data_IF_187615368422
#
_entry.id   IF_187615368422
#
_cell.length_a   1.000
_cell.length_b   1.000
_cell.length_c   1.000
_cell.angle_alpha   90.00
_cell.angle_beta   90.00
_cell.angle_gamma   90.00
#
_symmetry.space_group_name_H-M   'P 1'
#
loop_
_entity.id
_entity.type
_entity.pdbx_description
1 polymer ?
#
# COMPACT_ATOMS: atom_id res chain seq x y z
N UNK A 1 18.97 16.29 0.57
CA UNK A 1 19.04 17.58 -0.22
C UNK A 1 16.78 17.35 -0.80
N UNK A 2 16.36 17.91 -0.73
CA UNK A 2 15.16 17.93 -1.07
C UNK A 2 15.26 17.62 -2.63
N UNK A 3 14.05 16.36 -3.13
CA UNK A 3 14.04 16.05 -4.96
C UNK A 3 12.49 16.52 -5.12
N UNK A 4 12.05 16.93 -6.61
CA UNK A 4 10.73 17.42 -6.65
C UNK A 4 10.77 16.33 -7.93
N UNK A 5 9.48 15.64 -7.54
CA UNK A 5 8.72 15.50 -8.99
C UNK A 5 7.64 15.87 -9.44
N UNK A 6 7.55 16.17 -10.99
CA UNK A 6 6.00 17.13 -11.08
C UNK A 6 5.67 16.63 -12.38
N UNK A 7 5.83 15.20 -12.55
CA UNK A 7 5.11 14.29 -13.73
C UNK A 7 4.01 14.22 -13.66
N UNK A 8 3.28 14.19 -14.52
CA UNK A 8 1.40 14.06 -14.72
C UNK A 8 1.32 12.44 -14.77
N UNK A 9 0.00 12.76 -13.86
CA UNK A 9 -0.47 10.97 -13.27
C UNK A 9 -1.84 10.75 -14.24
N UNK A 10 -1.95 9.72 -14.99
CA UNK A 10 -2.95 9.30 -15.53
C UNK A 10 -3.46 8.02 -14.46
N UNK A 11 -4.75 7.35 -15.24
CA UNK A 11 -5.27 6.49 -14.33
C UNK A 11 -5.46 5.94 -15.42
N UNK A 12 -4.75 4.54 -15.44
CA UNK A 12 -4.87 3.77 -17.04
C UNK A 12 -6.01 2.79 -16.76
N UNK A 13 -5.99 2.28 -15.57
CA UNK A 13 -7.56 1.06 -15.49
C UNK A 13 -8.19 1.61 -14.07
N UNK A 14 -9.52 2.04 -13.88
CA UNK A 14 -10.00 1.70 -12.43
C UNK A 14 -10.61 0.75 -12.32
N UNK A 15 -10.84 -0.24 -12.45
CA UNK A 15 -11.00 -1.28 -11.79
C UNK A 15 -9.52 -2.38 -11.28
N UNK A 16 -8.59 -2.14 -11.69
CA UNK A 16 -7.63 -2.36 -10.72
C UNK A 16 -7.17 -1.50 -10.05
N UNK A 17 -7.37 0.09 -10.32
CA UNK A 17 -7.16 1.25 -9.78
C UNK A 17 -5.68 1.73 -10.15
N UNK A 18 -4.94 1.16 -11.19
CA UNK A 18 -3.56 1.49 -11.39
C UNK A 18 -3.60 2.95 -12.42
N UNK A 19 -2.76 3.69 -11.50
CA UNK A 19 -1.86 4.62 -12.33
C UNK A 19 -0.66 4.84 -12.76
N UNK A 20 -0.34 5.24 -13.44
CA UNK A 20 1.39 5.87 -14.00
C UNK A 20 1.67 7.30 -14.98
N UNK A 21 2.90 7.50 -14.89
CA UNK A 21 3.58 8.70 -15.17
C UNK A 21 2.69 8.60 -16.52
N UNK A 22 2.18 9.97 -17.36
CA UNK A 22 1.82 10.14 -19.04
C UNK A 22 1.60 11.33 -19.05
N UNK A 23 2.06 11.62 -20.03
CA UNK A 23 1.82 13.12 -20.54
C UNK A 23 0.42 13.05 -20.84
N UNK A 24 -0.57 12.58 -21.20
CA UNK A 24 -1.87 12.41 -21.15
C UNK A 24 -2.70 12.52 -19.34
N UNK A 25 -1.21 12.55 -18.53
CA UNK A 25 -2.42 12.56 -17.11
C UNK A 25 -2.50 14.10 -16.64
N UNK A 26 -3.44 13.79 -15.14
CA UNK A 26 -3.64 15.38 -14.36
C UNK A 26 -2.34 16.00 -14.23
N UNK A 27 -1.71 17.28 -14.03
CA UNK A 27 -1.04 18.07 -13.53
C UNK A 27 -0.59 17.30 -11.86
N UNK A 28 0.73 16.41 -11.59
CA UNK A 28 0.82 16.12 -10.13
C UNK A 28 2.22 16.67 -9.33
N UNK A 29 2.73 17.49 -8.53
CA UNK A 29 3.55 17.48 -7.92
C UNK A 29 3.86 16.89 -6.08
N UNK A 30 5.07 16.75 -5.86
CA UNK A 30 5.50 15.60 -4.69
C UNK A 30 6.87 16.21 -4.54
N UNK A 31 7.06 16.71 -3.30
CA UNK A 31 8.53 16.95 -2.88
C UNK A 31 9.18 16.07 -1.73
N UNK A 32 10.10 15.57 -1.99
CA UNK A 32 10.39 14.25 -1.44
C UNK A 32 12.27 14.55 -0.51
N UNK A 33 12.20 14.35 0.62
CA UNK A 33 13.37 15.02 1.56
C UNK A 33 13.73 13.31 2.39
N UNK A 34 14.95 13.01 1.46
CA UNK A 34 15.68 11.81 2.60
C UNK A 34 15.80 12.40 4.17
N UNK A 35 15.87 11.80 5.04
CA UNK A 35 15.25 11.91 6.10
C UNK A 35 16.86 10.71 6.90
N UNK A 36 17.07 9.33 6.39
CA UNK A 36 17.37 8.53 6.50
C UNK A 36 17.98 7.49 5.50
N UNK A 37 19.29 6.65 5.37
CA UNK A 37 19.59 5.88 4.27
C UNK A 37 20.30 4.80 5.08
N UNK A 38 19.90 3.29 5.26
CA UNK A 38 20.78 2.61 5.94
C UNK A 38 21.79 1.91 5.15
N UNK A 39 22.18 1.84 3.73
CA UNK A 39 22.78 1.27 2.28
C UNK A 39 21.77 0.45 1.46
N UNK A 40 21.01 0.45 1.68
CA UNK A 40 20.06 -0.38 1.13
C UNK A 40 18.52 0.03 0.61
N UNK A 41 17.89 0.82 1.65
CA UNK A 41 16.98 1.71 1.78
C UNK A 41 17.11 2.63 1.88
N UNK A 42 15.95 3.80 1.84
CA UNK A 42 16.09 5.25 2.74
C UNK A 42 14.55 5.28 3.31
N UNK A 43 14.48 6.04 4.70
CA UNK A 43 13.05 6.98 4.66
C UNK A 43 12.72 8.59 4.31
N UNK A 44 12.22 8.87 3.56
CA UNK A 44 11.67 9.90 2.94
C UNK A 44 10.24 10.64 3.40
N UNK A 45 10.72 11.83 3.82
CA UNK A 45 9.54 12.58 4.17
C UNK A 45 9.05 13.18 2.36
N UNK A 46 7.92 12.30 2.57
CA UNK A 46 6.78 13.17 0.87
C UNK A 46 6.03 14.23 1.67
N UNK A 47 5.96 15.31 0.71
CA UNK A 47 4.99 16.39 0.80
C UNK A 47 4.47 16.65 -0.65
N UNK A 48 2.88 16.39 -0.55
CA UNK A 48 2.38 15.82 -1.80
C UNK A 48 1.64 17.59 -1.76
N UNK A 49 2.17 18.21 -3.24
CA UNK A 49 1.20 19.39 -3.31
C UNK A 49 0.36 19.54 -4.26
N UNK A 50 0.15 17.76 -4.25
CA UNK A 50 -1.62 17.86 -5.10
C UNK A 50 -1.74 16.42 -4.71
N UNK A 51 -3.13 16.47 -5.00
CA UNK A 51 -3.44 14.45 -3.91
C UNK A 51 -4.65 13.66 -5.26
N UNK A 52 -3.56 13.45 -6.19
CA UNK A 52 -3.61 12.50 -7.13
C UNK A 52 -3.82 10.96 -6.63
N UNK A 53 -4.71 10.17 -7.15
CA UNK A 53 -4.70 8.47 -6.66
C UNK A 53 -3.32 8.07 -6.95
N UNK A 54 -2.73 7.51 -5.83
CA UNK A 54 -1.35 6.46 -5.77
C UNK A 54 -0.53 7.66 -6.30
N UNK A 55 -0.35 9.03 -5.87
CA UNK A 55 0.61 9.88 -6.52
C UNK A 55 1.84 9.64 -5.81
N UNK A 56 2.11 9.26 -4.73
CA UNK A 56 3.39 9.53 -3.58
C UNK A 56 4.08 7.85 -4.53
N UNK A 57 3.45 7.06 -4.46
CA UNK A 57 3.93 6.02 -4.74
C UNK A 57 4.46 6.00 -6.28
N UNK A 58 3.38 6.42 -7.50
CA UNK A 58 3.90 6.50 -8.94
C UNK A 58 5.13 7.68 -9.05
N UNK A 59 4.89 8.56 -8.29
CA UNK A 59 6.29 9.58 -8.25
C UNK A 59 7.40 8.32 -7.91
N UNK A 60 7.55 7.82 -6.65
CA UNK A 60 8.96 7.51 -6.25
C UNK A 60 9.09 6.03 -7.60
N UNK A 61 8.25 5.49 -7.86
CA UNK A 61 8.56 4.61 -8.69
C UNK A 61 9.09 5.41 -10.13
N UNK A 62 8.75 6.09 -10.83
CA UNK A 62 9.20 7.10 -11.47
C UNK A 62 10.95 7.33 -11.29
N UNK A 63 10.81 8.30 -10.03
CA UNK A 63 12.28 8.48 -9.49
C UNK A 63 13.28 7.10 -9.90
N UNK A 64 12.78 5.67 -9.94
CA UNK A 64 13.55 4.56 -9.62
C UNK A 64 13.66 4.34 -8.20
N UNK A 65 12.83 4.95 -7.30
CA UNK A 65 13.26 4.43 -5.70
C UNK A 65 11.68 4.11 -5.19
N UNK A 66 11.01 3.27 -5.73
CA UNK A 66 9.67 2.41 -5.13
C UNK A 66 9.73 1.93 -3.79
N UNK A 67 7.87 2.07 -3.69
CA UNK A 67 8.12 1.89 -1.90
C UNK A 67 8.18 0.48 -1.70
N UNK A 68 9.39 0.07 -0.68
CA UNK A 68 10.02 -1.67 -0.35
C UNK A 68 8.87 -2.62 -0.67
N UNK A 69 7.78 -2.46 0.70
CA UNK A 69 6.54 -3.46 0.18
C UNK A 69 5.57 -2.93 -0.48
N UNK A 70 5.50 -2.30 -1.95
CA UNK A 70 4.54 -2.24 -2.73
C UNK A 70 4.17 -3.07 -3.69
N UNK A 71 3.79 -4.05 -3.69
CA UNK A 71 3.29 -5.33 -4.51
C UNK A 71 2.95 -4.51 -6.09
N UNK A 72 2.12 -3.43 -6.11
CA UNK A 72 2.31 -3.36 -7.34
C UNK A 72 3.09 -2.59 -7.87
N UNK A 73 3.61 -1.41 -7.61
CA UNK A 73 4.63 -0.17 -8.23
C UNK A 73 6.19 -0.57 -7.95
N UNK A 74 6.48 -1.62 -6.84
CA UNK A 74 7.69 -2.26 -6.63
C UNK A 74 7.93 -3.99 -7.82
N UNK A 75 6.56 -3.92 -8.47
CA UNK A 75 6.72 -5.03 -9.43
C UNK A 75 7.75 -4.70 -10.64
N UNK A 76 7.94 -6.54 -10.75
CA UNK A 76 8.72 -6.48 -12.33
C UNK A 76 7.95 -6.62 -13.39
N UNK A 77 6.22 -6.51 -13.06
CA UNK A 77 5.46 -6.52 -14.57
C UNK A 77 5.71 -5.16 -15.22
N UNK A 78 6.66 -3.88 -14.11
CA UNK A 78 6.65 -2.85 -14.91
C UNK A 78 8.17 -2.67 -15.65
N UNK A 79 8.54 -3.83 -16.31
CA UNK A 79 10.10 -4.12 -16.47
C UNK A 79 10.87 -4.29 -16.15
N UNK A 80 12.15 -4.32 -16.14
CA UNK A 80 13.72 -4.62 -15.70
C UNK A 80 13.98 -3.31 -14.63
N UNK A 81 13.27 -2.34 -15.23
CA UNK A 81 13.79 -0.80 -14.41
C UNK A 81 12.49 -0.23 -13.98
N UNK A 82 11.11 -1.27 -13.61
CA UNK A 82 9.90 -1.29 -12.61
C UNK A 82 9.46 0.10 -12.57
N UNK A 83 9.33 0.45 -14.05
CA UNK A 83 8.50 2.19 -14.91
C UNK A 83 9.17 3.33 -14.38
N UNK A 84 10.76 2.98 -13.78
CA UNK A 84 11.50 4.14 -13.74
C UNK A 84 11.48 5.14 -15.03
N UNK A 85 11.55 6.47 -14.77
CA UNK A 85 11.60 7.34 -16.23
C UNK A 85 10.37 7.44 -17.11
N UNK A 86 9.32 7.04 -16.52
CA UNK A 86 7.92 6.11 -17.22
C UNK A 86 8.70 4.92 -18.33
N UNK A 87 9.03 4.24 -18.23
CA UNK A 87 9.69 3.13 -18.80
C UNK A 87 8.97 2.04 -18.02
N UNK A 88 8.14 1.38 -19.32
CA UNK A 88 7.07 0.34 -19.04
C UNK A 88 7.65 -0.65 -19.45
N UNK A 89 8.80 -0.66 -20.56
CA UNK A 89 9.11 -1.90 -21.12
C UNK A 89 8.30 -2.58 -22.20
N UNK A 90 7.04 -1.99 -22.19
CA UNK A 90 5.92 -2.83 -23.04
C UNK A 90 4.72 -2.11 -23.25
N UNK A 91 3.28 -2.34 -23.97
CA UNK A 91 2.82 -1.52 -24.54
C UNK A 91 1.73 -1.33 -23.11
N UNK A 92 1.05 -0.31 -22.89
CA UNK A 92 -0.02 -0.33 -22.00
C UNK A 92 -0.93 -1.33 -21.98
N UNK A 93 -1.75 -2.33 -23.18
CA UNK A 93 -2.79 -3.07 -23.36
C UNK A 93 -1.59 -4.26 -22.51
N UNK A 94 -0.68 -4.60 -22.74
CA UNK A 94 0.01 -5.73 -22.50
C UNK A 94 0.47 -5.59 -20.93
N UNK A 95 0.50 -4.57 -20.49
CA UNK A 95 1.11 -4.02 -19.03
C UNK A 95 -0.39 -4.41 -18.59
N UNK A 96 -1.47 -3.95 -19.10
CA UNK A 96 -2.62 -4.26 -18.17
C UNK A 96 -3.43 -5.85 -17.70
N UNK A 97 -2.79 -6.12 -18.43
CA UNK A 97 -3.17 -7.68 -18.58
C UNK A 97 -2.52 -8.36 -17.60
N UNK A 98 -0.81 -8.31 -17.63
CA UNK A 98 0.20 -8.48 -17.19
C UNK A 98 -0.22 -8.16 -15.50
N UNK A 99 -0.75 -6.77 -15.05
CA UNK A 99 -1.14 -6.58 -13.61
C UNK A 99 -2.65 -7.44 -13.46
N UNK A 100 -3.28 -7.48 -14.33
CA UNK A 100 -4.78 -8.02 -13.96
C UNK A 100 -4.44 -9.52 -13.36
N UNK A 101 -3.30 -10.18 -14.42
CA UNK A 101 -2.92 -12.00 -13.94
C UNK A 101 -2.30 -11.77 -12.74
N UNK A 102 -1.04 -10.79 -12.47
CA UNK A 102 -0.48 -10.48 -11.14
C UNK A 102 -1.13 -10.50 -9.88
N UNK A 103 -1.82 -9.48 -10.12
CA UNK A 103 -3.23 -8.48 -8.85
C UNK A 103 -3.99 -9.44 -8.87
N UNK A 104 -4.81 -10.99 -9.53
CA UNK A 104 -6.13 -11.73 -9.65
C UNK A 104 -6.51 -11.47 -8.02
N UNK A 105 -7.41 -11.29 -7.85
CA UNK A 105 -8.10 -11.53 -6.62
C UNK A 105 -8.82 -12.56 -6.33
N UNK A 106 -9.04 -13.35 -7.22
CA UNK A 106 -9.72 -14.91 -7.41
C UNK A 106 -8.87 -15.89 -6.36
N UNK A 107 -7.61 -15.48 -6.08
CA UNK A 107 -6.98 -16.09 -4.87
C UNK A 107 -7.64 -15.72 -3.93
N UNK A 108 -8.87 -15.11 -3.20
CA UNK A 108 -8.93 -14.33 -1.96
C UNK A 108 -10.43 -14.78 -2.16
N UNK A 109 -11.28 -15.33 -3.10
CA UNK A 109 -12.68 -15.56 -3.14
C UNK A 109 -12.37 -17.38 -3.49
N UNK A 110 -13.55 -18.07 -2.49
CA UNK A 110 -13.78 -19.61 -2.53
C UNK A 110 -13.04 -20.33 -2.25
N UNK A 111 -11.82 -20.16 -1.76
CA UNK A 111 -10.77 -21.28 -1.54
C UNK A 111 -10.72 -22.07 -0.66
N UNK A 112 -10.73 -23.43 -0.17
CA UNK A 112 -10.87 -24.67 0.29
C UNK A 112 -10.05 -24.05 2.08
N UNK A 113 -10.68 -24.33 3.02
CA UNK A 113 -10.45 -23.86 4.07
C UNK A 113 -9.36 -25.50 5.07
N UNK A 114 -8.37 -25.00 4.14
CA UNK A 114 -7.12 -26.27 4.92
C UNK A 114 -6.61 -25.12 6.05
N UNK A 115 -6.92 -25.73 7.28
CA UNK A 115 -6.11 -25.22 8.22
C UNK A 115 -4.50 -24.73 8.41
N UNK A 116 -3.87 -25.96 7.86
CA UNK A 116 -2.54 -25.91 7.52
C UNK A 116 -2.25 -24.73 6.87
N UNK A 117 -3.08 -24.54 5.63
CA UNK A 117 -2.31 -23.54 5.13
C UNK A 117 -2.92 -21.63 5.46
N UNK A 118 -3.78 -21.59 6.10
CA UNK A 118 -4.35 -20.35 7.14
C UNK A 118 -3.44 -20.53 8.30
N UNK A 119 -2.41 -21.67 8.65
CA UNK A 119 -1.46 -21.43 9.49
C UNK A 119 -0.42 -20.99 8.97
N UNK A 120 0.39 -21.32 8.23
CA UNK A 120 1.09 -21.10 7.44
C UNK A 120 1.12 -19.75 6.60
N UNK A 121 0.21 -19.41 6.22
CA UNK A 121 -0.22 -17.62 6.00
C UNK A 121 -0.20 -16.81 7.19
N UNK A 122 -0.64 -16.98 8.76
CA UNK A 122 0.06 -16.04 9.58
C UNK A 122 1.38 -16.46 9.94
N UNK A 123 2.14 -17.47 10.07
CA UNK A 123 3.02 -17.87 10.35
C UNK A 123 4.59 -17.31 9.43
N UNK A 124 3.99 -16.67 7.78
CA UNK A 124 5.17 -16.30 7.12
C UNK A 124 5.47 -14.92 7.73
N UNK A 125 7.01 -15.49 7.63
CA UNK A 125 8.11 -14.07 8.28
C UNK A 125 7.71 -12.84 8.04
N UNK A 126 7.54 -12.28 6.85
CA UNK A 126 6.75 -11.32 6.04
C UNK A 126 5.82 -10.95 6.88
N UNK A 127 5.16 -11.44 7.85
CA UNK A 127 4.71 -10.50 8.81
C UNK A 127 4.72 -10.34 9.73
N UNK A 128 5.58 -10.22 10.03
CA UNK A 128 6.92 -9.61 11.33
C UNK A 128 6.85 -8.65 11.71
N UNK A 129 6.63 -7.85 10.33
CA UNK A 129 6.49 -6.61 10.56
C UNK A 129 5.33 -5.80 11.00
N UNK A 130 4.41 -6.36 10.35
CA UNK A 130 2.45 -6.49 10.39
C UNK A 130 2.23 -6.04 11.75
N UNK A 131 2.88 -7.51 12.63
CA UNK A 131 2.47 -8.27 13.92
C UNK A 131 3.21 -7.39 14.82
N UNK A 132 4.36 -6.55 14.45
CA UNK A 132 5.31 -5.77 15.28
C UNK A 132 4.34 -4.10 15.44
N UNK A 133 3.88 -3.93 14.28
CA UNK A 133 3.21 -2.74 14.28
C UNK A 133 2.15 -3.08 14.94
N UNK A 134 1.02 -4.10 14.77
CA UNK A 134 -0.23 -4.48 15.17
C UNK A 134 0.07 -4.29 17.08
N UNK A 135 1.46 -4.95 17.51
CA UNK A 135 1.39 -4.87 18.60
C UNK A 135 1.63 -3.61 19.44
N UNK A 136 2.53 -2.60 18.70
CA UNK A 136 2.95 -1.41 19.26
C UNK A 136 1.09 -0.37 19.43
N UNK A 137 0.26 -0.80 18.17
CA UNK A 137 -0.77 0.00 18.69
C UNK A 137 -1.83 -0.84 19.55
N UNK A 138 -1.77 -1.73 19.55
CA UNK A 138 -2.71 -2.55 20.60
C UNK A 138 -2.34 -2.93 21.88
N UNK A 139 -1.04 -2.50 22.22
CA UNK A 139 -0.41 -1.98 23.55
C UNK A 139 -1.14 -0.98 24.19
N UNK A 140 -1.32 -0.04 23.09
CA UNK A 140 -1.95 1.30 23.49
C UNK A 140 -3.36 1.56 24.18
N UNK A 141 -2.74 2.33 25.49
CA UNK A 141 -4.37 2.10 26.43
C UNK A 141 -5.61 2.61 25.71
N UNK A 142 -5.81 3.43 24.60
CA UNK A 142 -6.58 4.04 24.22
C UNK A 142 -7.01 2.92 22.80
N UNK A 143 -6.61 1.38 23.01
CA UNK A 143 -6.57 0.35 22.25
C UNK A 143 -8.06 -0.55 22.81
N UNK A 144 -7.95 -0.55 23.88
CA UNK A 144 -8.80 -0.90 24.85
C UNK A 144 -10.37 -0.32 24.84
N UNK A 145 -10.22 1.00 25.16
CA UNK A 145 -11.68 1.51 24.65
C UNK A 145 -11.84 1.58 23.24
N UNK A 146 -11.19 1.29 22.23
CA UNK A 146 -11.33 1.20 20.77
C UNK A 146 -12.38 -0.25 20.60
N UNK A 147 -11.37 -1.19 21.20
CA UNK A 147 -11.81 -2.81 20.99
C UNK A 147 -13.58 -2.97 21.37
N UNK A 148 -13.15 -1.92 23.07
CA UNK A 148 -14.62 -2.45 23.77
C UNK A 148 -16.02 -2.04 22.72
N UNK A 149 -15.70 -0.23 22.16
CA UNK A 149 -16.87 -0.42 21.51
C UNK A 149 -16.82 -0.53 20.35
N UNK A 150 -16.28 -0.77 19.57
CA UNK A 150 -15.90 -1.15 17.76
C UNK A 150 -16.05 -3.00 17.96
N UNK A 151 -17.27 -3.44 18.43
CA UNK A 151 -16.99 -5.09 18.01
C UNK A 151 -17.87 -5.03 16.92
N UNK A 152 -17.58 -6.43 16.50
CA UNK A 152 -18.61 -6.70 15.60
C UNK A 152 -19.73 -7.34 15.63
N UNK A 153 -21.11 -6.75 15.22
CA UNK A 153 -21.91 -7.19 15.61
C UNK A 153 -22.61 -7.69 14.41
N UNK A 154 -22.55 -9.51 15.00
CA UNK A 154 -23.24 -10.64 14.43
C UNK A 154 -24.69 -10.34 13.26
N UNK A 155 -25.49 -9.24 14.79
CA UNK A 155 -26.88 -9.57 14.27
C UNK A 155 -27.46 -7.72 13.17
N UNK A 156 -26.07 -7.15 12.98
CA UNK A 156 -26.22 -6.19 11.45
C UNK A 156 -25.70 -6.92 10.71
N UNK A 157 -25.51 -8.29 10.28
CA UNK A 157 -24.77 -8.84 9.28
C UNK A 157 -25.96 -9.85 8.33
N UNK A 158 -26.40 -9.18 7.37
CA UNK A 158 -27.67 -9.82 6.86
C UNK A 158 -26.70 -10.79 5.39
N UNK A 159 -27.29 -11.94 4.85
CA UNK A 159 -26.75 -12.59 3.62
C UNK A 159 -28.56 -12.94 2.35
N UNK A 160 -28.36 -12.31 1.87
CA UNK A 160 -29.35 -12.28 0.48
C UNK A 160 -28.59 -13.71 0.13
N UNK A 161 -29.89 -14.63 -0.09
CA UNK A 161 -29.65 -15.87 -0.68
C UNK A 161 -29.46 -15.78 -2.01
N UNK A 162 -30.15 -14.85 -2.95
CA UNK A 162 -30.03 -14.67 -4.63
C UNK A 162 -29.23 -13.67 -4.97
N UNK A 163 -28.68 -13.44 -3.52
CA UNK A 163 -27.02 -12.36 -3.80
C UNK A 163 -26.36 -12.84 -4.42
N UNK A 164 -25.73 -12.78 -5.75
CA UNK A 164 -24.19 -13.80 -6.33
C UNK A 164 -23.73 -13.15 -5.39
N UNK A 165 -23.13 -12.22 -4.59
CA UNK A 165 -21.96 -11.33 -3.68
C UNK A 165 -22.08 -12.02 -2.77
N UNK A 166 -23.18 -12.07 -1.48
CA UNK A 166 -23.47 -12.32 -0.35
C UNK A 166 -22.98 -14.45 -0.10
N UNK A 167 -22.79 -14.80 -1.69
CA UNK A 167 -22.74 -16.56 -1.68
C UNK A 167 -20.97 -16.56 -2.13
N UNK A 168 -20.14 -15.34 -2.19
CA UNK A 168 -18.84 -15.54 -2.85
C UNK A 168 -18.45 -15.53 -1.22
N UNK A 169 -17.66 -16.49 -0.69
CA UNK A 169 -16.88 -16.48 0.76
C UNK A 169 -15.33 -15.82 0.45
N UNK A 170 -15.06 -14.50 0.67
CA UNK A 170 -13.78 -13.83 0.30
C UNK A 170 -13.29 -14.14 1.87
N UNK A 171 -11.58 -14.24 1.59
CA UNK A 171 -10.81 -14.59 2.96
C UNK A 171 -9.85 -12.93 2.92
N UNK A 172 -9.70 -12.90 4.23
CA UNK A 172 -8.74 -11.58 3.94
C UNK A 172 -7.15 -11.97 4.14
N UNK A 173 -6.42 -10.86 3.32
CA UNK A 173 -5.36 -11.29 2.80
C UNK A 173 -4.88 -11.24 4.33
N UNK A 174 -3.10 -12.07 3.95
CA UNK A 174 -1.90 -11.79 5.14
C UNK A 174 -1.91 -10.52 5.47
N UNK A 175 -1.23 -9.91 6.63
CA UNK A 175 -0.89 -9.12 7.28
C UNK A 175 0.10 -8.11 6.76
N UNK A 176 1.31 -8.91 6.25
CA UNK A 176 1.68 -8.17 5.00
C UNK A 176 1.17 -7.78 4.07
N UNK A 177 0.43 -8.49 3.21
CA UNK A 177 -0.35 -8.20 2.07
C UNK A 177 -1.45 -6.54 2.12
N UNK A 178 -1.50 -6.52 3.48
CA UNK A 178 -2.38 -5.40 3.77
C UNK A 178 -1.69 -4.15 4.26
N UNK A 179 -0.16 -4.27 4.87
CA UNK A 179 0.56 -3.20 4.83
C UNK A 179 1.28 -2.58 3.78
N UNK A 180 1.33 -1.17 3.89
CA UNK A 180 2.43 -0.63 2.86
C UNK A 180 3.31 0.39 3.75
N UNK A 181 4.11 0.73 3.67
CA UNK A 181 5.49 1.66 4.34
C UNK A 181 5.37 2.83 3.80
N UNK A 182 4.04 3.94 3.77
CA UNK A 182 3.46 4.88 3.84
C UNK A 182 2.85 5.20 5.20
N UNK A 183 3.19 6.51 5.50
CA UNK A 183 2.30 7.02 6.77
C UNK A 183 1.78 8.52 6.87
N UNK A 184 1.04 8.09 7.51
CA UNK A 184 0.65 9.75 7.44
C UNK A 184 0.70 10.52 8.69
N UNK A 185 2.14 11.02 8.44
CA UNK A 185 2.65 11.81 9.58
C UNK A 185 2.24 12.72 10.06
N UNK A 186 1.48 13.87 9.43
CA UNK A 186 1.15 14.87 9.52
C UNK A 186 0.26 15.94 8.81
N UNK A 187 -0.83 16.30 9.31
CA UNK A 187 -1.78 17.21 8.61
C UNK A 187 -1.87 18.61 9.32
N UNK A 188 -2.10 19.57 8.26
CA UNK A 188 -2.57 21.17 8.79
C UNK A 188 -3.47 21.53 8.11
N UNK A 189 -4.61 22.02 8.59
CA UNK A 189 -5.88 23.14 7.73
C UNK A 189 -5.00 24.15 8.77
N UNK A 190 -6.04 25.26 8.53
CA UNK A 190 -5.95 26.76 8.66
C UNK A 190 -5.39 26.81 10.27
N UNK A 191 -6.34 26.25 11.05
CA UNK A 191 -6.45 26.55 12.36
C UNK A 191 -6.08 25.11 13.34
N UNK A 192 -5.76 24.35 12.38
CA UNK A 192 -5.66 23.07 13.11
C UNK A 192 -4.07 22.14 12.73
N UNK A 193 -3.83 21.53 13.20
CA UNK A 193 -2.70 20.54 13.20
C UNK A 193 -3.16 18.86 13.99
N UNK A 194 -2.48 17.66 12.85
CA UNK A 194 -2.45 16.79 14.20
C UNK A 194 -1.20 16.09 12.89
N UNK A 195 -0.55 15.65 14.12
CA UNK A 195 0.47 14.58 14.05
C UNK A 195 1.01 13.25 14.46
N UNK A 196 1.45 12.32 13.73
CA UNK A 196 1.75 11.06 14.72
C UNK A 196 2.84 10.83 15.14
N UNK A 197 3.53 9.79 15.74
CA UNK A 197 4.33 9.36 16.09
C UNK A 197 5.09 8.41 14.96
N UNK A 198 6.21 8.50 14.50
CA UNK A 198 7.05 8.01 13.35
C UNK A 198 6.81 6.98 13.61
N UNK A 199 6.78 5.70 12.60
CA UNK A 199 6.14 4.10 12.77
C UNK A 199 7.85 3.61 13.26
N UNK A 200 7.55 2.67 13.67
CA UNK A 200 8.70 1.58 13.97
C UNK A 200 9.23 1.13 13.12
N UNK A 201 9.07 1.03 11.87
CA UNK A 201 9.54 0.51 10.10
C UNK A 201 10.60 2.16 9.82
N UNK A 202 10.15 2.85 10.50
CA UNK A 202 10.64 4.69 9.51
C UNK A 202 11.74 4.53 10.41
N UNK A 203 12.04 4.12 11.97
CA UNK A 203 13.22 4.51 12.76
C UNK A 203 14.74 4.61 12.32
N UNK A 204 15.50 5.01 12.69
CA UNK A 204 16.79 4.57 12.24
C UNK A 204 17.63 3.51 12.70
N UNK A 205 16.81 3.18 13.87
CA UNK A 205 17.34 2.08 14.55
C UNK A 205 16.84 0.69 14.05
N UNK A 206 15.60 0.21 12.75
CA UNK A 206 15.10 -0.42 11.87
C UNK A 206 15.91 -1.01 10.82
N UNK A 207 16.51 -2.56 10.73
CA UNK A 207 16.91 -2.96 10.18
C UNK A 207 15.44 -3.86 9.48
N UNK A 208 15.92 -3.74 8.22
CA UNK A 208 14.99 -4.33 7.61
C UNK A 208 15.50 -6.20 6.89
N UNK A 209 16.30 -6.54 7.71
CA UNK A 209 16.52 -7.93 7.85
C UNK A 209 15.57 -8.92 8.20
#
# INVERSE_FOLDING_TARGET
GTIECDQPIETLDHRIGICIVSANGKPSRTQFTRLNYNGKSSTVLARPLTGRMHQIRVHLQYLGHPIVNDSFYNSTVFGEKKGRDGDLGKSREQLLKDLEEAHDKSIYINQPKDHDQQQARIDDERNIHAIKALEHYTSQSIWNDLKANYVFDANKYEKDPDCNECRIETFDPVAYEQLIYLHALRYQGKDWSFETQTPVWAKDTWTCD
#
